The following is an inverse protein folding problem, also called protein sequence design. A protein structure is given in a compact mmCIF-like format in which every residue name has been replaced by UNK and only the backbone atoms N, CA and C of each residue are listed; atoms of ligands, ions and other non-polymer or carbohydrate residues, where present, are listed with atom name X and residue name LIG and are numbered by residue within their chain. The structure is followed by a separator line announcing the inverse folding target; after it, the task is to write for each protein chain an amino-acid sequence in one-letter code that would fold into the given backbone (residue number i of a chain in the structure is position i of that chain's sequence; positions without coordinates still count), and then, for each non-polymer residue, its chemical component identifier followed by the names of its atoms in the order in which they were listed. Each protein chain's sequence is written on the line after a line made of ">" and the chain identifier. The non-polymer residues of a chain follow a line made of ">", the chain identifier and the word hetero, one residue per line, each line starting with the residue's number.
data_IF_565446260805
#
_entry.id   IF_565446260805
#
_cell.length_a   1.000
_cell.length_b   1.000
_cell.length_c   1.000
_cell.angle_alpha   90.00
_cell.angle_beta   90.00
_cell.angle_gamma   90.00
#
_symmetry.space_group_name_H-M   'P 1'
#
loop_
_entity.id
_entity.type
_entity.pdbx_description
1 polymer ?
#
# COMPACT_ATOMS: atom_id res chain seq x y z
N UNK A 1 9.37 -3.54 -31.09
CA UNK A 1 8.58 -3.32 -29.86
C UNK A 1 8.16 -1.71 -29.87
N UNK A 2 7.21 -1.92 -29.71
CA UNK A 2 5.94 -0.74 -30.15
C UNK A 2 6.47 1.00 -28.78
N UNK A 3 7.09 1.77 -29.27
CA UNK A 3 7.60 2.67 -27.88
C UNK A 3 5.91 3.12 -26.75
N UNK A 4 4.84 3.08 -27.55
CA UNK A 4 3.65 3.07 -26.54
C UNK A 4 3.31 2.56 -25.68
N UNK A 5 3.57 1.15 -26.24
CA UNK A 5 3.55 -0.04 -24.68
C UNK A 5 4.29 -0.17 -23.77
N UNK A 6 5.98 0.23 -24.10
CA UNK A 6 7.06 0.73 -23.47
C UNK A 6 6.25 1.63 -22.38
N UNK A 7 5.53 2.95 -22.58
CA UNK A 7 5.47 4.10 -22.04
C UNK A 7 4.03 3.69 -21.48
N UNK A 8 3.07 3.00 -21.89
CA UNK A 8 1.93 2.42 -20.46
C UNK A 8 1.97 1.78 -19.34
N UNK A 9 3.14 0.60 -19.91
CA UNK A 9 3.69 -0.24 -18.75
C UNK A 9 4.41 0.76 -17.89
N UNK A 10 5.11 1.39 -18.54
CA UNK A 10 6.24 2.91 -17.27
C UNK A 10 5.03 3.24 -16.52
N UNK A 11 4.15 4.31 -16.84
CA UNK A 11 2.80 5.13 -16.28
C UNK A 11 2.33 4.08 -15.42
N UNK A 12 1.79 3.17 -15.77
CA UNK A 12 1.40 1.58 -14.91
C UNK A 12 1.81 0.98 -13.37
N UNK A 13 3.23 1.18 -13.95
CA UNK A 13 4.13 -0.01 -12.92
C UNK A 13 4.61 2.45 -11.74
N UNK A 14 4.17 3.38 -12.44
CA UNK A 14 4.69 4.34 -11.52
C UNK A 14 3.34 4.43 -10.92
N UNK A 15 2.29 4.56 -11.48
CA UNK A 15 1.46 4.53 -10.72
C UNK A 15 1.14 3.48 -8.92
N UNK A 16 1.42 2.13 -9.49
CA UNK A 16 1.25 1.39 -8.77
C UNK A 16 2.22 1.52 -7.12
N UNK A 17 3.67 2.33 -8.05
CA UNK A 17 5.00 2.34 -7.01
C UNK A 17 4.35 3.65 -5.77
N UNK A 18 3.17 4.68 -6.78
CA UNK A 18 2.86 6.05 -6.21
C UNK A 18 2.09 5.43 -5.01
N UNK A 19 0.97 4.68 -5.34
CA UNK A 19 -0.19 3.92 -4.77
C UNK A 19 0.22 3.27 -3.62
N UNK A 20 1.20 2.18 -3.21
CA UNK A 20 2.44 1.60 -2.64
C UNK A 20 2.81 2.67 -1.57
N UNK A 21 3.34 3.66 -1.75
CA UNK A 21 4.06 4.83 -0.88
C UNK A 21 3.18 5.09 -0.13
N UNK A 22 1.78 5.51 -0.82
CA UNK A 22 0.65 6.23 -0.20
C UNK A 22 0.58 5.57 0.62
N UNK A 23 0.17 3.92 0.72
CA UNK A 23 0.13 3.42 1.63
C UNK A 23 0.55 3.01 3.02
N UNK A 24 2.23 2.95 2.56
CA UNK A 24 3.20 2.63 3.29
C UNK A 24 2.85 4.45 4.41
N UNK A 25 2.77 5.48 3.82
CA UNK A 25 3.03 6.57 4.52
C UNK A 25 1.32 6.97 5.47
N UNK A 26 0.55 6.16 4.64
CA UNK A 26 -0.73 6.19 5.90
C UNK A 26 -0.03 5.31 7.30
N UNK A 27 0.08 4.25 6.72
CA UNK A 27 0.49 3.26 8.01
C UNK A 27 1.42 3.83 8.88
N UNK A 28 2.72 4.45 8.50
CA UNK A 28 3.76 5.09 9.15
C UNK A 28 2.63 6.38 10.10
N UNK A 29 1.94 6.90 9.73
CA UNK A 29 0.99 8.10 10.38
C UNK A 29 0.42 7.45 11.16
N UNK A 30 -0.13 6.66 10.87
CA UNK A 30 -1.41 6.38 11.76
C UNK A 30 -0.46 5.14 13.17
N UNK A 31 0.68 4.86 12.80
CA UNK A 31 1.24 3.74 13.70
C UNK A 31 1.87 5.06 14.78
N UNK A 32 2.40 6.36 14.59
CA UNK A 32 3.07 7.51 14.92
C UNK A 32 1.61 7.83 16.03
N UNK A 33 0.49 8.04 15.65
CA UNK A 33 -0.51 8.76 16.09
C UNK A 33 -0.91 7.38 17.43
N UNK A 34 -0.90 6.43 17.01
CA UNK A 34 -1.12 5.51 18.14
C UNK A 34 0.47 5.35 19.17
N UNK A 35 1.57 4.82 19.17
CA UNK A 35 2.21 5.86 20.14
C UNK A 35 2.00 6.60 20.27
N UNK A 36 2.00 7.90 20.07
CA UNK A 36 1.77 9.06 20.52
C UNK A 36 0.23 8.75 21.51
N UNK A 37 -0.40 7.86 21.30
CA UNK A 37 -1.76 8.09 22.33
C UNK A 37 -1.28 6.93 23.31
N UNK A 38 0.48 6.92 23.62
CA UNK A 38 0.09 6.14 24.91
C UNK A 38 0.02 4.75 24.52
N UNK A 39 -0.31 4.21 23.60
CA UNK A 39 -1.09 2.73 23.06
C UNK A 39 0.11 1.87 22.99
N UNK A 40 0.28 0.58 23.50
CA UNK A 40 0.97 -0.66 23.44
C UNK A 40 0.75 -1.03 21.89
N UNK A 41 2.31 -1.00 20.97
CA UNK A 41 2.60 -1.50 19.68
C UNK A 41 2.77 -2.75 19.91
N UNK A 42 1.74 -3.78 19.89
CA UNK A 42 1.84 -5.07 19.96
C UNK A 42 1.39 -6.08 18.50
N UNK A 43 1.58 -6.78 18.17
CA UNK A 43 0.99 -7.62 16.98
C UNK A 43 -0.18 -7.11 16.75
N UNK A 44 -1.38 -7.24 17.70
CA UNK A 44 -2.37 -7.14 17.37
C UNK A 44 -2.95 -5.53 16.54
N UNK A 45 -1.77 -4.47 16.96
CA UNK A 45 -2.06 -3.33 16.73
C UNK A 45 -1.42 -3.17 15.69
N UNK A 46 -0.38 -3.76 15.62
CA UNK A 46 0.40 -3.86 14.43
C UNK A 46 -1.09 -4.24 13.17
N UNK A 47 -1.24 -5.37 12.95
CA UNK A 47 -1.99 -6.20 11.67
C UNK A 47 -3.18 -4.87 12.26
N UNK A 48 -4.03 -4.63 13.24
CA UNK A 48 -4.69 -3.72 12.68
C UNK A 48 -4.85 -2.55 12.21
N UNK A 49 -3.30 -1.89 12.40
CA UNK A 49 -3.00 -0.54 11.82
C UNK A 49 -2.65 -1.30 10.33
N UNK A 50 -2.16 -1.89 9.75
CA UNK A 50 -1.54 -2.33 8.67
C UNK A 50 -3.42 -3.10 7.59
N UNK A 51 -4.58 -3.63 8.19
CA UNK A 51 -5.54 -3.58 7.82
C UNK A 51 -6.58 -2.69 7.45
N UNK A 52 -6.51 -1.50 8.60
CA UNK A 52 -6.99 -0.10 8.25
C UNK A 52 -6.33 0.60 7.07
N UNK A 53 -4.62 0.25 6.68
CA UNK A 53 -3.81 0.91 5.91
C UNK A 53 -4.74 0.63 4.34
N UNK A 54 -4.56 -1.24 4.12
CA UNK A 54 -4.80 -1.81 3.42
C UNK A 54 -6.62 -1.82 3.04
N UNK A 55 -7.32 -1.29 4.19
CA UNK A 55 -8.64 -1.41 3.43
C UNK A 55 -8.84 0.53 3.06
N UNK A 56 -7.92 1.37 3.43
CA UNK A 56 -7.60 2.98 2.60
C UNK A 56 -7.38 2.33 1.79
N UNK A 57 -6.33 1.68 0.92
CA UNK A 57 -6.03 1.57 -0.31
C UNK A 57 -7.16 1.08 -1.42
N UNK A 58 -7.94 -0.11 -0.97
CA UNK A 58 -8.86 -0.89 -1.45
C UNK A 58 -9.90 -0.11 -1.89
N UNK A 59 -10.17 1.26 -1.02
CA UNK A 59 -11.22 2.42 -1.32
C UNK A 59 -11.02 3.12 -2.04
N UNK A 60 -9.52 3.62 -2.16
CA UNK A 60 -8.69 4.55 -3.70
C UNK A 60 -9.19 4.01 -4.42
N UNK A 61 -9.88 5.19 -5.36
CA UNK A 61 -10.21 5.82 -7.01
C UNK A 61 -9.09 6.28 -7.62
N UNK A 62 -8.96 5.71 -8.97
CA UNK A 62 -8.18 6.49 -10.02
C UNK A 62 -8.50 7.14 -10.95
N UNK A 63 -7.94 8.19 -11.46
CA UNK A 63 -8.75 8.57 -13.03
C UNK A 63 -7.53 8.82 -13.74
N UNK A 64 -7.78 8.39 -15.13
CA UNK A 64 -7.32 8.55 -16.49
C UNK A 64 -6.57 7.29 -16.80
N UNK A 65 -7.72 5.98 -16.54
CA UNK A 65 -7.24 5.27 -17.25
C UNK A 65 -8.79 4.30 -17.71
N UNK A 66 -9.24 3.43 -17.96
CA UNK A 66 -9.99 2.29 -18.26
C UNK A 66 -10.40 1.85 -16.60
N UNK A 67 -11.33 1.40 -16.80
CA UNK A 67 -11.94 0.38 -14.90
C UNK A 67 -11.47 -0.73 -15.16
N UNK A 68 -11.03 -1.38 -16.39
CA UNK A 68 -9.98 -2.65 -16.19
C UNK A 68 -8.65 -2.49 -15.74
N UNK A 69 -8.51 -1.63 -16.46
CA UNK A 69 -7.04 -1.20 -16.38
C UNK A 69 -6.87 -0.77 -14.74
N UNK A 70 -7.56 0.01 -14.25
CA UNK A 70 -7.79 0.46 -12.72
C UNK A 70 -8.22 -0.69 -12.24
N UNK A 71 -8.62 -1.44 -11.97
CA UNK A 71 -9.18 -2.85 -11.27
C UNK A 71 -7.64 -3.25 -10.97
N UNK A 72 -7.00 -3.98 -12.06
CA UNK A 72 -5.99 -4.60 -12.40
C UNK A 72 -4.56 -3.99 -11.68
N UNK A 73 -4.65 -2.52 -11.95
CA UNK A 73 -3.74 -2.03 -11.02
C UNK A 73 -3.85 -1.93 -9.69
N UNK A 74 -5.43 -1.92 -9.44
CA UNK A 74 -5.51 -1.76 -7.28
C UNK A 74 -4.87 -2.98 -6.95
N UNK A 75 -5.82 -4.05 -7.70
CA UNK A 75 -5.13 -5.62 -7.11
C UNK A 75 -3.68 -5.65 -6.91
N UNK A 76 -2.84 -5.29 -7.82
CA UNK A 76 -1.80 -5.48 -7.88
C UNK A 76 -0.62 -4.51 -7.16
N UNK A 77 -1.20 -3.14 -6.85
CA UNK A 77 -0.62 -2.19 -5.36
C UNK A 77 -1.01 -3.18 -4.47
N UNK A 78 -2.71 -3.34 -4.36
CA UNK A 78 -2.74 -4.25 -3.03
C UNK A 78 -2.04 -5.00 -2.35
N UNK A 79 -2.10 -6.25 -3.24
CA UNK A 79 -1.55 -7.81 -3.14
C UNK A 79 0.19 -7.15 -2.66
N UNK A 80 0.73 -6.00 -3.29
CA UNK A 80 2.67 -5.68 -2.96
C UNK A 80 2.43 -5.07 -1.77
N UNK A 81 1.77 -3.85 -1.33
CA UNK A 81 0.98 -3.51 -0.45
C UNK A 81 1.08 -4.03 0.86
N UNK A 82 0.18 -5.41 0.79
CA UNK A 82 0.29 -6.30 1.75
C UNK A 82 1.09 -6.89 2.29
N UNK A 83 2.04 -7.50 0.97
CA UNK A 83 3.26 -8.71 0.92
C UNK A 83 4.18 -7.66 2.05
N UNK A 84 4.67 -5.94 1.48
CA UNK A 84 5.68 -5.34 1.77
C UNK A 84 5.63 -4.91 3.49
N UNK A 85 4.30 -4.52 3.92
CA UNK A 85 3.79 -4.85 5.43
C UNK A 85 3.79 -5.66 6.48
N UNK A 86 3.35 -6.43 5.95
CA UNK A 86 3.57 -7.68 6.72
C UNK A 86 5.17 -7.92 6.85
N UNK A 87 5.74 -7.98 5.65
CA UNK A 87 7.17 -8.01 6.20
C UNK A 87 8.14 -7.06 6.95
N UNK A 88 6.96 -5.98 6.67
CA UNK A 88 8.11 -4.86 7.50
C UNK A 88 7.74 -5.33 9.30
N UNK A 89 6.41 -5.68 9.46
CA UNK A 89 5.80 -6.11 10.42
C UNK A 89 6.65 -7.38 10.96
N UNK A 90 6.86 -7.90 10.04
CA UNK A 90 7.66 -8.79 10.88
C UNK A 90 9.40 -9.14 10.60
N UNK A 91 10.20 -8.23 10.06
CA UNK A 91 11.46 -7.95 9.87
C UNK A 91 11.50 -7.24 11.28
N UNK A 92 10.40 -6.39 11.99
CA UNK A 92 10.81 -5.98 12.76
C UNK A 92 10.50 -6.60 14.60
N UNK A 93 10.10 -8.43 14.21
CA UNK A 93 10.06 -9.03 15.07
C UNK A 93 11.67 -9.81 15.50
N UNK A 94 13.03 -9.38 14.60
CA UNK A 94 13.75 -9.99 15.12
C UNK A 94 14.49 -9.94 15.84
N UNK A 95 14.61 -11.18 16.94
CA UNK A 95 15.68 -10.28 17.78
C UNK A 95 16.91 -9.79 18.21
#
# INVERSE_FOLDING_TARGET
>A
MDDKKILQNANRSATQAGMIALAFLDFATKLIQHVRSGLPLDDASLATLRDNCIRNLKNSTMSGMSLEEEAETLRQAVENAEKLLDGAIAGGMQP
#
